data_IF_835920427452
#
_entry.id   IF_835920427452
#
_cell.length_a   1.000
_cell.length_b   1.000
_cell.length_c   1.000
_cell.angle_alpha   90.00
_cell.angle_beta   90.00
_cell.angle_gamma   90.00
#
_symmetry.space_group_name_H-M   'P 1'
#
loop_
_entity.id
_entity.type
_entity.pdbx_description
1 polymer ?
#
# COMPACT_ATOMS: atom_id res chain seq x y z
N UNK A 1 3.02 -15.46 -18.92
CA UNK A 1 2.14 -15.12 -18.39
C UNK A 1 2.03 -16.45 -17.43
N UNK A 2 2.01 -17.56 -17.89
CA UNK A 2 1.92 -18.90 -16.95
C UNK A 2 3.04 -18.60 -15.57
N UNK A 3 3.75 -17.94 -16.15
CA UNK A 3 5.47 -17.59 -14.94
C UNK A 3 5.19 -16.82 -13.32
N UNK A 4 4.13 -16.01 -13.50
CA UNK A 4 3.89 -15.51 -12.54
C UNK A 4 3.02 -16.83 -11.41
N UNK A 5 2.24 -17.24 -11.92
CA UNK A 5 1.40 -18.28 -11.10
C UNK A 5 1.82 -19.28 -10.90
N UNK A 6 3.10 -19.54 -11.25
CA UNK A 6 3.82 -20.70 -11.00
C UNK A 6 4.59 -20.13 -9.69
N UNK A 7 5.40 -18.89 -10.07
CA UNK A 7 6.31 -17.93 -8.78
C UNK A 7 5.53 -18.28 -7.90
N UNK A 8 4.22 -18.05 -7.94
CA UNK A 8 3.27 -17.56 -6.78
C UNK A 8 3.00 -19.14 -6.09
N UNK A 9 2.74 -19.89 -7.01
CA UNK A 9 2.89 -21.41 -6.43
C UNK A 9 3.60 -21.75 -5.18
N UNK A 10 5.08 -21.44 -5.52
CA UNK A 10 6.21 -21.67 -5.26
C UNK A 10 6.77 -21.02 -4.14
N UNK A 11 6.09 -19.87 -4.07
CA UNK A 11 6.32 -18.84 -2.61
C UNK A 11 5.22 -18.45 -1.81
N UNK A 12 5.74 -18.09 -0.49
CA UNK A 12 4.98 -17.98 0.20
C UNK A 12 4.52 -16.38 0.45
N UNK A 13 5.39 -15.81 -0.02
CA UNK A 13 5.30 -14.56 -0.33
C UNK A 13 5.98 -13.83 -1.41
N UNK A 14 5.45 -12.73 -2.50
CA UNK A 14 5.61 -11.98 -3.01
C UNK A 14 5.64 -10.52 -2.91
N UNK A 15 6.79 -9.91 -3.26
CA UNK A 15 6.83 -8.69 -2.96
C UNK A 15 6.96 -7.74 -4.28
N UNK A 16 6.06 -7.16 -4.84
CA UNK A 16 5.72 -6.20 -6.22
C UNK A 16 6.39 -4.48 -5.99
N UNK A 17 7.80 -5.14 -6.73
CA UNK A 17 8.29 -3.25 -6.67
C UNK A 17 8.29 -2.86 -8.40
N UNK A 18 6.99 -2.73 -8.62
CA UNK A 18 6.65 -2.03 -10.16
C UNK A 18 6.04 -0.71 -10.22
N UNK A 19 6.20 0.47 -11.16
CA UNK A 19 5.78 1.25 -11.51
C UNK A 19 4.07 1.27 -11.40
N UNK A 20 3.30 2.51 -10.86
CA UNK A 20 1.77 2.55 -10.90
C UNK A 20 1.02 2.06 -11.98
N UNK A 21 -0.18 1.26 -11.98
CA UNK A 21 -0.93 0.42 -12.80
C UNK A 21 -0.38 -0.88 -13.12
N UNK A 22 0.69 -1.29 -12.49
CA UNK A 22 1.30 -2.35 -12.94
C UNK A 22 1.25 -3.62 -11.71
N UNK A 23 1.12 -3.27 -10.91
CA UNK A 23 0.54 -4.21 -9.43
C UNK A 23 -0.40 -4.82 -9.47
N UNK A 24 -1.13 -3.91 -10.02
CA UNK A 24 -2.90 -4.36 -9.83
C UNK A 24 -3.20 -5.30 -10.89
N UNK A 25 -2.62 -5.59 -11.95
CA UNK A 25 -2.81 -6.41 -12.94
C UNK A 25 -2.19 -7.81 -12.00
N UNK A 26 -1.32 -8.13 -11.68
CA UNK A 26 -0.45 -8.95 -10.82
C UNK A 26 -1.53 -9.57 -9.70
N UNK A 27 -1.87 -8.97 -8.85
CA UNK A 27 -2.48 -8.52 -7.72
C UNK A 27 -3.95 -9.77 -8.04
N UNK A 28 -4.54 -8.57 -9.38
CA UNK A 28 -6.02 -9.85 -9.76
C UNK A 28 -5.76 -11.29 -10.22
N UNK A 29 -4.37 -11.02 -10.79
CA UNK A 29 -4.22 -13.15 -11.41
C UNK A 29 -4.18 -13.61 -10.29
N UNK A 30 -3.26 -13.13 -9.40
CA UNK A 30 -2.85 -13.65 -8.25
C UNK A 30 -3.76 -13.68 -6.85
N UNK A 31 -5.42 -12.95 -6.93
CA UNK A 31 -6.38 -13.61 -6.45
C UNK A 31 -6.69 -14.45 -5.77
N UNK A 32 -7.01 -15.18 -4.56
CA UNK A 32 -7.16 -16.35 -3.95
C UNK A 32 -6.13 -16.99 -4.20
N UNK A 33 -4.86 -17.00 -4.55
CA UNK A 33 -3.63 -17.99 -4.39
C UNK A 33 -3.12 -17.75 -2.63
N UNK A 34 -2.36 -18.81 -2.42
CA UNK A 34 -1.89 -19.13 -0.90
C UNK A 34 -0.94 -17.72 -0.65
N UNK A 35 -0.33 -17.49 -0.87
CA UNK A 35 0.64 -16.39 -1.51
C UNK A 35 0.63 -15.01 -1.15
N UNK A 36 1.36 -14.52 -0.30
CA UNK A 36 0.57 -13.03 0.16
C UNK A 36 1.78 -12.30 -0.37
N UNK A 37 1.28 -11.21 -1.10
CA UNK A 37 1.22 -10.63 -1.68
C UNK A 37 1.62 -8.99 -0.89
N UNK A 38 2.90 -8.33 -1.22
CA UNK A 38 3.28 -7.42 -0.17
C UNK A 38 3.44 -6.45 -1.47
N UNK A 39 2.72 -5.32 -1.99
CA UNK A 39 2.76 -4.04 -2.98
C UNK A 39 3.63 -3.05 -2.47
N UNK A 40 4.83 -3.22 -3.21
CA UNK A 40 5.99 -1.80 -3.03
C UNK A 40 5.46 -0.47 -3.46
N UNK A 41 4.42 -0.50 -4.37
CA UNK A 41 3.73 0.37 -5.19
C UNK A 41 2.86 1.13 -4.57
N UNK A 42 1.94 2.33 -5.46
CA UNK A 42 0.82 2.92 -4.87
C UNK A 42 -0.46 2.04 -4.94
N UNK A 43 -0.83 1.27 -6.19
CA UNK A 43 -2.27 0.86 -6.58
C UNK A 43 -3.40 0.42 -6.05
N UNK A 44 -2.56 -0.30 -4.72
CA UNK A 44 -3.58 -0.37 -3.45
C UNK A 44 -3.74 0.64 -1.84
N UNK A 45 -3.00 1.10 -2.07
CA UNK A 45 -3.04 2.18 -0.98
C UNK A 45 -4.22 2.82 -0.47
N UNK A 46 -4.83 2.74 -1.33
CA UNK A 46 -6.26 3.99 -1.34
C UNK A 46 -7.83 2.39 -0.88
N UNK A 47 -8.19 3.08 0.08
CA UNK A 47 -9.84 1.98 0.24
C UNK A 47 -10.52 2.03 -0.75
N UNK A 48 -10.63 3.63 -1.49
CA UNK A 48 -11.46 3.79 -2.55
C UNK A 48 -10.37 4.03 -3.47
N UNK A 49 -10.47 2.95 -4.48
CA UNK A 49 -10.01 2.62 -5.82
C UNK A 49 -10.29 4.05 -6.68
N UNK A 50 -10.93 4.82 -6.64
CA UNK A 50 -11.37 6.23 -7.29
C UNK A 50 -10.40 7.53 -6.86
N UNK A 51 -10.06 7.30 -5.50
CA UNK A 51 -8.57 8.19 -5.09
C UNK A 51 -7.79 8.30 -5.31
N UNK A 52 -7.08 6.65 -5.99
CA UNK A 52 -6.16 6.41 -7.09
C UNK A 52 -5.90 6.62 -8.56
N UNK A 53 -7.11 6.37 -8.58
CA UNK A 53 -7.79 7.22 -10.36
C UNK A 53 -7.45 8.82 -10.57
N UNK A 54 -8.22 9.39 -9.82
CA UNK A 54 -7.96 10.69 -9.39
C UNK A 54 -6.41 11.07 -9.84
N UNK A 55 -5.88 10.90 -8.66
CA UNK A 55 -4.40 11.19 -8.18
C UNK A 55 -3.07 10.75 -9.35
N UNK A 56 -3.52 9.41 -9.32
CA UNK A 56 -2.11 8.64 -10.88
C UNK A 56 -2.46 8.98 -12.27
N UNK A 57 -3.99 9.38 -12.55
CA UNK A 57 -4.67 9.37 -13.59
C UNK A 57 -4.33 8.34 -14.56
N UNK A 58 -4.83 6.83 -13.94
CA UNK A 58 -4.39 5.50 -14.26
C UNK A 58 -5.89 5.27 -13.86
N UNK A 59 -6.68 3.97 -14.91
CA UNK A 59 -8.03 3.19 -14.50
C UNK A 59 -7.40 2.03 -13.43
N UNK A 60 -7.51 1.64 -12.17
CA UNK A 60 -7.75 0.56 -11.56
C UNK A 60 -8.37 -0.63 -12.13
N UNK A 61 -7.25 -1.56 -12.00
CA UNK A 61 -7.74 -2.70 -12.96
C UNK A 61 -8.54 -4.11 -11.81
N UNK A 62 -8.16 -3.42 -10.28
CA UNK A 62 -8.76 -4.61 -9.68
C UNK A 62 -9.35 -4.03 -8.73
N UNK A 63 -10.50 -3.42 -8.98
CA UNK A 63 -11.42 -2.30 -7.85
C UNK A 63 -11.84 -2.73 -6.53
N UNK A 64 -11.65 -4.45 -6.79
CA UNK A 64 -12.75 -5.11 -5.43
C UNK A 64 -11.48 -5.59 -4.53
N UNK A 65 -10.06 -5.43 -4.93
CA UNK A 65 -9.30 -5.90 -4.35
C UNK A 65 -9.43 -5.58 -2.52
N UNK A 66 -9.20 -6.01 -2.05
CA UNK A 66 -9.35 -5.97 -0.31
C UNK A 66 -7.53 -5.82 0.29
N UNK A 67 -7.41 -4.64 0.04
CA UNK A 67 -5.60 -4.70 0.58
C UNK A 67 -5.60 -4.11 1.65
N UNK A 68 -4.75 -4.51 2.99
CA UNK A 68 -4.62 -3.92 4.34
C UNK A 68 -3.48 -2.87 4.01
N UNK A 69 -3.72 -1.61 4.67
CA UNK A 69 -2.37 -0.53 4.55
C UNK A 69 -1.30 -1.19 5.50
N UNK A 70 -0.01 -1.22 5.15
CA UNK A 70 0.86 -1.74 5.64
C UNK A 70 1.38 -1.17 6.59
N UNK A 71 1.16 -0.13 7.47
CA UNK A 71 2.05 0.68 8.16
C UNK A 71 1.36 -0.29 9.80
N UNK A 72 2.49 -0.78 9.92
CA UNK A 72 2.32 -2.52 11.02
C UNK A 72 2.19 -1.68 12.39
N UNK A 73 2.25 -0.71 12.30
CA UNK A 73 2.48 0.26 13.58
C UNK A 73 1.62 0.63 14.36
N UNK A 74 0.43 0.77 13.15
CA UNK A 74 -0.95 0.92 13.31
C UNK A 74 -2.02 -0.67 13.30
N UNK A 75 -1.45 -0.85 12.35
CA UNK A 75 -2.42 -2.13 11.73
C UNK A 75 -1.82 -3.77 11.42
N UNK A 76 -0.77 -3.92 12.92
CA UNK A 76 -0.30 -4.72 13.15
C UNK A 76 -0.94 -6.36 12.72
N UNK A 77 -2.22 -6.52 13.62
CA UNK A 77 -2.75 -7.84 13.50
C UNK A 77 -4.04 -7.82 12.41
N UNK A 78 -3.99 -6.60 11.71
CA UNK A 78 -4.57 -6.78 10.19
C UNK A 78 -3.32 -7.35 8.97
N UNK A 79 -2.57 -6.79 9.19
CA UNK A 79 -1.32 -7.28 8.15
C UNK A 79 -1.08 -8.37 8.69
N UNK A 80 -1.06 -8.88 9.58
CA UNK A 80 -0.61 -10.58 10.09
C UNK A 80 -1.44 -11.17 9.02
N UNK A 81 -2.96 -10.83 9.59
CA UNK A 81 -4.20 -12.13 8.58
C UNK A 81 -4.78 -11.37 6.87
N UNK A 82 -3.51 -10.67 6.37
CA UNK A 82 -3.92 -9.84 5.13
C UNK A 82 -3.32 -10.93 3.88
N UNK A 83 -4.04 -11.10 2.84
CA UNK A 83 -3.45 -12.01 1.91
C UNK A 83 -2.94 -11.05 1.21
N UNK A 84 -3.17 -9.39 0.81
CA UNK A 84 -2.79 -8.59 -0.11
C UNK A 84 -2.29 -7.21 0.86
N UNK A 85 -1.15 -6.88 1.37
CA UNK A 85 -0.49 -5.95 1.86
C UNK A 85 -0.09 -4.83 0.73
N UNK A 86 -0.28 -3.38 0.82
CA UNK A 86 0.01 -2.31 0.45
C UNK A 86 0.78 -1.37 1.55
N UNK A 87 2.26 -1.85 1.07
CA UNK A 87 3.34 -1.07 1.72
C UNK A 87 2.80 0.39 1.20
N UNK A 88 2.79 1.57 2.53
CA UNK A 88 2.64 2.90 3.05
C UNK A 88 4.38 3.69 1.78
N UNK A 89 3.92 4.61 1.80
CA UNK A 89 5.57 5.42 0.73
C UNK A 89 6.17 5.98 2.09
N UNK A 90 6.88 6.15 2.05
CA UNK A 90 8.11 6.14 3.14
C UNK A 90 7.63 8.21 3.41
N UNK A 91 7.02 8.82 2.75
CA UNK A 91 6.81 10.49 3.72
C UNK A 91 5.17 10.17 4.23
N UNK A 92 4.47 9.38 3.64
CA UNK A 92 3.37 9.21 4.46
C UNK A 92 3.72 8.27 5.79
N UNK A 93 4.50 7.31 5.84
CA UNK A 93 5.06 6.70 6.80
C UNK A 93 5.32 8.18 7.43
N UNK A 94 6.43 8.57 7.73
CA UNK A 94 7.34 8.95 8.50
C UNK A 94 5.86 10.73 9.00
N UNK A 95 5.27 10.79 8.18
CA UNK A 95 4.38 12.21 8.65
C UNK A 95 3.27 11.68 9.77
N UNK A 96 2.73 10.44 8.87
CA UNK A 96 1.91 9.57 10.24
C UNK A 96 2.45 9.04 11.37
N UNK A 97 2.90 8.51 11.18
CA UNK A 97 3.69 7.72 12.40
C UNK A 97 4.63 8.98 13.34
N UNK A 98 4.74 10.17 13.12
CA UNK A 98 5.31 11.34 13.80
C UNK A 98 3.89 11.86 14.23
N UNK A 99 2.89 12.09 13.39
CA UNK A 99 1.87 12.95 13.88
C UNK A 99 0.60 11.94 14.67
N UNK A 100 0.50 10.49 14.58
CA UNK A 100 -0.60 9.88 15.53
C UNK A 100 -0.19 9.92 16.74
N UNK A 101 0.58 9.75 17.52
CA UNK A 101 0.81 10.06 18.91
C UNK A 101 0.54 11.58 19.47
N UNK A 102 0.89 11.73 18.76
CA UNK A 102 0.28 13.71 18.83
C UNK A 102 -1.26 14.55 18.98
N UNK A 103 -1.42 13.59 17.91
CA UNK A 103 -3.26 13.44 17.30
C UNK A 103 -4.09 12.58 18.70
N UNK A 104 -3.52 11.27 18.70
CA UNK A 104 -4.20 10.58 19.72
C UNK A 104 -4.18 10.65 21.22
N UNK A 105 -3.32 12.03 21.76
CA UNK A 105 -3.58 12.35 22.81
C UNK A 105 -3.56 13.64 23.01
N UNK A 106 -4.20 14.60 21.83
CA UNK A 106 -5.09 15.56 21.85
C UNK A 106 -4.04 16.67 21.91
N UNK A 107 -2.56 16.09 21.78
CA UNK A 107 -1.21 17.23 22.15
C UNK A 107 -1.23 18.04 21.48
N UNK A 108 -1.99 18.12 19.96
CA UNK A 108 -1.58 19.40 19.20
C UNK A 108 -3.01 19.85 18.35
N UNK A 109 -3.55 20.69 17.89
CA UNK A 109 -4.86 21.30 17.29
C UNK A 109 -5.10 20.01 15.56
N UNK A 110 -5.49 19.73 15.34
CA UNK A 110 -6.23 19.10 14.06
C UNK A 110 -6.24 19.87 12.75
N UNK A 111 -6.01 21.22 12.86
CA UNK A 111 -5.25 22.14 11.73
C UNK A 111 -5.02 22.39 11.59
N UNK A 112 -3.57 22.92 10.37
CA UNK A 112 -2.62 23.68 10.13
C UNK A 112 -1.43 23.19 10.45
N UNK A 113 -1.61 21.76 10.51
CA UNK A 113 -0.64 20.81 9.90
C UNK A 113 0.05 20.69 8.67
N UNK A 114 1.20 21.22 8.72
CA UNK A 114 2.35 21.41 7.52
C UNK A 114 3.30 20.60 7.91
N UNK A 115 3.19 19.45 6.74
CA UNK A 115 4.19 18.66 6.17
C UNK A 115 5.46 19.19 4.79
N UNK A 116 6.40 19.58 5.49
CA UNK A 116 7.67 20.18 4.75
C UNK A 116 8.23 18.80 4.32
N UNK A 117 8.09 17.83 3.61
CA UNK A 117 8.80 16.77 3.23
C UNK A 117 9.71 17.33 1.74
N UNK A 118 11.27 16.90 1.76
CA UNK A 118 12.16 17.01 1.50
C UNK A 118 12.75 15.57 0.70
N UNK A 119 13.23 15.77 -0.84
CA UNK A 119 13.71 13.90 -1.32
C UNK A 119 15.07 14.49 -1.87
N UNK A 120 15.93 13.59 -1.47
CA UNK A 120 16.92 13.91 -2.38
C UNK A 120 17.07 13.78 -3.73
N UNK A 121 18.45 13.68 -4.53
CA UNK A 121 18.37 14.05 -6.08
C UNK A 121 18.56 12.62 -6.70
N UNK A 122 18.17 11.13 -5.82
CA UNK A 122 17.82 10.49 -6.53
C UNK A 122 16.76 9.37 -5.74
N UNK A 123 16.17 10.42 -4.89
CA UNK A 123 15.08 9.46 -4.07
C UNK A 123 13.76 9.86 -5.10
#
# INVERSE_FOLDING_TARGET
>A
MQEIEQIAADSDVIFIALPHGHAMKIGKKLRGSKTKIIDLGGDYRFRDYRVFEEWYKVKHEDPEAQAVYGLTELYRDQVKNASLVANPGCYTTCSILAMVPLLKYDLIEHQGIIVDAKSGTSG
#
